data_IF_340272439071
#
_entry.id   IF_340272439071
#
_cell.length_a   1.000
_cell.length_b   1.000
_cell.length_c   1.000
_cell.angle_alpha   90.00
_cell.angle_beta   90.00
_cell.angle_gamma   90.00
#
_symmetry.space_group_name_H-M   'P 1'
#
loop_
_entity.id
_entity.type
_entity.pdbx_description
1 polymer ?
#
# COMPACT_ATOMS: atom_id res chain seq x y z
N UNK A 1 -18.25 25.14 -12.70
CA UNK A 1 -18.26 25.07 -11.59
C UNK A 1 -19.09 25.52 -10.78
N UNK A 2 -19.75 24.99 -9.68
CA UNK A 2 -20.90 25.44 -9.15
C UNK A 2 -20.54 26.05 -8.09
N UNK A 3 -21.88 27.33 -7.56
CA UNK A 3 -21.64 28.48 -6.82
C UNK A 3 -22.01 27.74 -5.74
N UNK A 4 -21.06 27.80 -4.38
CA UNK A 4 -21.41 27.88 -3.49
C UNK A 4 -21.48 28.71 -2.39
N UNK A 5 -22.53 28.76 -1.21
CA UNK A 5 -22.71 29.92 -0.29
C UNK A 5 -21.54 29.65 0.64
N UNK A 6 -21.61 31.20 1.69
CA UNK A 6 -20.88 31.38 2.56
C UNK A 6 -20.58 30.13 3.32
N UNK A 7 -22.24 30.28 3.81
CA UNK A 7 -22.75 29.17 5.09
C UNK A 7 -22.36 27.62 4.75
N UNK A 8 -22.36 27.47 3.07
CA UNK A 8 -22.42 25.93 2.52
C UNK A 8 -20.48 25.57 2.63
N UNK A 9 -19.98 27.23 2.25
CA UNK A 9 -18.50 26.95 2.07
C UNK A 9 -17.54 26.60 3.53
N UNK A 10 -18.48 27.43 4.77
CA UNK A 10 -18.25 27.20 5.92
C UNK A 10 -18.28 25.55 6.42
N UNK A 11 -19.77 24.86 6.69
CA UNK A 11 -20.06 23.74 6.59
C UNK A 11 -19.05 22.24 6.09
N UNK A 12 -18.70 22.81 4.80
CA UNK A 12 -17.32 22.23 4.35
C UNK A 12 -16.24 22.41 4.72
N UNK A 13 -16.17 23.13 5.52
CA UNK A 13 -14.54 23.39 5.90
C UNK A 13 -14.79 22.15 7.64
N UNK A 14 -15.26 22.23 8.06
CA UNK A 14 -15.64 21.26 9.22
C UNK A 14 -15.83 20.07 8.70
N UNK A 15 -16.08 19.42 7.78
CA UNK A 15 -15.66 17.83 7.48
C UNK A 15 -13.94 17.48 7.57
N UNK A 16 -14.10 16.67 8.03
CA UNK A 16 -12.37 16.12 7.77
C UNK A 16 -12.03 16.03 6.67
N UNK A 17 -11.17 16.47 6.95
CA UNK A 17 -10.18 16.58 5.39
C UNK A 17 -10.23 15.53 4.83
N UNK A 18 -10.19 14.44 5.04
CA UNK A 18 -10.06 13.20 4.06
C UNK A 18 -11.94 12.43 3.86
N UNK A 19 -12.51 13.27 4.09
CA UNK A 19 -13.98 13.29 3.39
C UNK A 19 -14.21 14.78 2.74
N UNK A 20 -13.86 15.44 2.82
CA UNK A 20 -14.39 16.67 2.02
C UNK A 20 -14.26 17.03 0.85
N UNK A 21 -13.36 16.34 -0.04
CA UNK A 21 -13.55 15.98 -1.47
C UNK A 21 -14.78 15.26 -2.01
N UNK A 22 -15.10 14.32 -1.24
CA UNK A 22 -16.29 13.18 -1.87
C UNK A 22 -17.13 14.10 -1.23
N UNK A 23 -17.60 14.65 -0.08
CA UNK A 23 -18.60 15.43 0.33
C UNK A 23 -19.04 17.00 -1.29
N UNK A 24 -17.82 17.04 -1.35
CA UNK A 24 -17.69 18.31 -2.03
C UNK A 24 -18.69 17.71 -3.57
N UNK A 25 -17.84 16.80 -3.66
CA UNK A 25 -18.44 16.04 -5.23
C UNK A 25 -19.73 15.73 -5.03
N UNK A 26 -20.27 14.93 -4.23
CA UNK A 26 -21.23 14.16 -3.46
C UNK A 26 -22.48 15.83 -3.81
N UNK A 27 -22.50 16.19 -3.31
CA UNK A 27 -22.81 17.76 -3.01
C UNK A 27 -23.50 18.16 -4.03
N UNK A 28 -22.37 18.51 -5.03
CA UNK A 28 -22.29 19.38 -6.60
C UNK A 28 -22.94 18.44 -7.55
N UNK A 29 -23.04 17.10 -7.21
CA UNK A 29 -23.82 16.05 -8.43
C UNK A 29 -25.35 16.39 -7.98
N UNK A 30 -25.38 16.53 -6.61
CA UNK A 30 -26.82 16.16 -5.94
C UNK A 30 -27.29 17.19 -6.47
N UNK A 31 -27.20 18.86 -6.12
CA UNK A 31 -27.32 19.94 -7.03
C UNK A 31 -27.72 20.11 -8.26
N UNK A 32 -26.33 19.26 -9.06
CA UNK A 32 -26.84 19.53 -10.30
C UNK A 32 -27.82 18.77 -10.98
N UNK A 33 -28.52 17.48 -10.47
CA UNK A 33 -29.18 16.60 -10.46
C UNK A 33 -31.09 17.67 -9.97
N UNK A 34 -30.46 18.14 -9.13
CA UNK A 34 -32.11 19.13 -8.78
C UNK A 34 -32.37 19.69 -9.20
N UNK A 35 -31.39 20.55 -10.76
CA UNK A 35 -31.08 21.59 -11.23
C UNK A 35 -31.13 22.98 -10.42
N UNK A 36 -30.04 22.64 -8.64
CA UNK A 36 -29.48 24.08 -8.47
C UNK A 36 -28.43 24.92 -9.02
N UNK A 37 -28.51 25.96 -8.72
CA UNK A 37 -27.42 27.14 -9.66
C UNK A 37 -26.16 26.73 -8.39
N UNK A 38 -26.59 27.27 -7.10
CA UNK A 38 -26.10 27.71 -5.91
C UNK A 38 -26.21 26.41 -5.09
N UNK A 39 -24.91 25.82 -4.69
CA UNK A 39 -25.10 24.56 -3.06
C UNK A 39 -25.28 25.45 -2.16
N UNK A 40 -26.57 25.44 -1.31
CA UNK A 40 -26.91 25.61 -0.11
C UNK A 40 -26.64 24.99 1.15
N UNK A 41 -26.83 25.81 2.44
CA UNK A 41 -26.12 25.29 3.49
C UNK A 41 -27.24 23.66 3.40
N UNK A 42 -28.66 24.14 3.33
CA UNK A 42 -29.62 22.73 3.44
C UNK A 42 -29.69 21.62 2.40
N UNK A 43 -28.78 22.09 1.59
CA UNK A 43 -28.62 20.85 0.64
C UNK A 43 -27.27 20.50 1.38
N UNK A 44 -26.16 20.83 1.88
CA UNK A 44 -24.84 20.53 2.45
C UNK A 44 -25.10 19.30 3.45
N UNK A 45 -26.15 20.32 4.68
CA UNK A 45 -26.96 19.24 5.63
C UNK A 45 -27.60 17.95 4.93
N UNK A 46 -28.58 18.66 4.27
CA UNK A 46 -29.31 16.94 3.51
C UNK A 46 -28.11 16.09 3.00
N UNK A 47 -27.73 16.37 2.59
CA UNK A 47 -25.91 15.71 1.72
C UNK A 47 -25.29 14.63 2.82
N UNK A 48 -24.75 15.68 4.23
CA UNK A 48 -24.57 15.20 5.30
C UNK A 48 -25.11 14.08 6.07
N UNK A 49 -26.44 14.34 6.12
CA UNK A 49 -27.50 12.88 6.70
C UNK A 49 -27.51 12.05 5.91
N UNK A 50 -27.21 11.90 4.59
CA UNK A 50 -27.35 11.21 3.44
C UNK A 50 -26.08 10.38 3.73
N UNK A 51 -24.89 10.85 3.71
CA UNK A 51 -23.44 10.60 3.74
C UNK A 51 -22.68 9.70 4.79
N UNK A 52 -23.98 9.46 6.16
CA UNK A 52 -24.06 8.97 7.31
C UNK A 52 -24.75 7.84 6.96
N UNK A 53 -25.53 7.89 5.92
CA UNK A 53 -26.86 6.60 5.85
C UNK A 53 -25.63 5.53 4.51
N UNK A 54 -25.72 4.43 5.89
CA UNK A 54 -25.02 3.05 5.22
C UNK A 54 -26.01 3.00 4.04
N UNK A 55 -26.78 3.02 3.61
CA UNK A 55 -27.33 2.35 2.62
C UNK A 55 -27.12 2.99 0.96
N UNK A 56 -26.48 4.38 1.56
CA UNK A 56 -26.05 4.56 -0.45
C UNK A 56 -24.54 4.70 -0.21
N UNK A 57 -23.88 4.89 1.39
CA UNK A 57 -22.55 4.33 0.99
C UNK A 57 -22.16 3.08 0.26
N UNK A 58 -23.05 2.00 1.30
CA UNK A 58 -22.97 0.82 0.04
C UNK A 58 -23.51 0.43 -1.57
N UNK A 59 -23.99 1.49 -2.02
CA UNK A 59 -24.45 1.80 -3.65
C UNK A 59 -22.70 2.24 -3.96
N UNK A 60 -21.82 2.87 -4.01
CA UNK A 60 -20.61 3.41 -4.51
C UNK A 60 -19.75 1.88 -3.48
N UNK A 61 -20.00 1.35 -2.89
CA UNK A 61 -18.78 0.42 -2.88
C UNK A 61 -18.41 -1.05 -3.96
N UNK A 62 -17.36 -0.79 -4.09
CA UNK A 62 -17.12 -2.09 -4.94
C UNK A 62 -16.46 -3.53 -3.92
N UNK A 63 -16.47 -2.99 -2.70
CA UNK A 63 -16.07 -4.19 -2.32
C UNK A 63 -14.71 -4.49 -1.56
N UNK A 64 -14.12 -3.80 -2.24
CA UNK A 64 -12.11 -3.41 -2.36
C UNK A 64 -11.94 -1.89 -2.61
N UNK A 65 -10.54 -1.77 -2.10
CA UNK A 65 -10.24 -0.43 -2.58
C UNK A 65 -8.49 -0.91 -2.76
N UNK A 66 -7.75 -0.38 -3.83
CA UNK A 66 -6.58 -0.26 -4.48
C UNK A 66 -6.14 1.18 -3.97
N UNK A 67 -5.53 1.01 -3.30
CA UNK A 67 -4.70 2.35 -2.95
C UNK A 67 -3.31 2.03 -3.60
N UNK A 68 -2.63 3.10 -4.68
CA UNK A 68 -0.91 3.54 -4.80
C UNK A 68 -0.35 4.76 -4.85
N UNK A 69 1.06 4.85 -4.56
CA UNK A 69 1.57 5.77 -4.46
C UNK A 69 2.06 7.02 -5.38
N UNK A 70 2.51 7.85 -5.30
CA UNK A 70 2.84 9.20 -6.40
C UNK A 70 3.71 8.45 -7.66
N UNK A 71 4.07 7.51 -7.20
CA UNK A 71 5.54 6.71 -8.13
C UNK A 71 5.41 6.66 -9.33
N UNK A 72 4.23 6.65 -9.89
CA UNK A 72 3.54 6.59 -11.45
C UNK A 72 3.60 7.78 -12.01
N UNK A 73 3.99 8.89 -11.23
CA UNK A 73 4.34 10.63 -11.61
C UNK A 73 5.49 11.27 -11.75
N UNK A 74 6.46 9.85 -11.24
CA UNK A 74 8.07 10.55 -11.24
C UNK A 74 8.70 10.79 -9.93
N UNK A 75 7.99 10.01 -8.99
CA UNK A 75 8.79 10.56 -7.75
C UNK A 75 10.09 9.98 -7.60
N UNK A 76 11.02 10.37 -7.15
CA UNK A 76 12.56 10.21 -7.20
C UNK A 76 13.09 9.26 -5.85
N UNK A 77 12.07 8.87 -5.39
CA UNK A 77 12.26 8.06 -3.95
C UNK A 77 11.85 6.48 -4.48
N UNK A 78 11.38 6.14 -6.02
CA UNK A 78 10.82 4.82 -6.49
C UNK A 78 12.58 4.30 -6.25
N UNK A 79 11.95 3.09 -5.39
CA UNK A 79 12.83 1.57 -5.67
C UNK A 79 12.73 0.83 -6.80
N UNK A 80 11.41 1.11 -7.28
CA UNK A 80 10.96 0.13 -8.64
C UNK A 80 9.53 0.98 -9.41
N UNK A 81 9.51 0.21 -10.20
CA UNK A 81 8.03 1.15 -11.14
C UNK A 81 7.34 -0.15 -11.52
N UNK A 82 6.53 -0.05 -10.28
CA UNK A 82 5.38 -0.75 -10.19
C UNK A 82 4.16 -0.50 -11.23
N UNK A 83 4.48 -0.29 -12.03
CA UNK A 83 3.06 0.41 -12.54
C UNK A 83 2.39 -0.47 -13.65
N UNK A 84 2.45 -1.18 -14.13
CA UNK A 84 2.01 -2.50 -14.31
C UNK A 84 0.99 -3.56 -13.41
N UNK A 85 2.29 -3.57 -12.35
CA UNK A 85 1.70 -4.56 -11.15
C UNK A 85 0.16 -4.19 -10.88
N UNK A 86 0.05 -2.76 -10.61
CA UNK A 86 -0.98 -2.57 -10.09
C UNK A 86 -2.08 -2.46 -11.48
N UNK A 87 -2.06 -2.26 -12.69
CA UNK A 87 -3.08 -2.42 -13.61
C UNK A 87 -3.75 -3.64 -13.32
N UNK A 88 -2.86 -4.89 -13.03
CA UNK A 88 -2.94 -6.12 -13.01
C UNK A 88 -3.77 -6.65 -12.03
N UNK A 89 -3.53 -5.68 -10.82
CA UNK A 89 -3.95 -6.07 -9.59
C UNK A 89 -5.83 -5.94 -9.76
N UNK A 90 -5.54 -4.32 -10.64
CA UNK A 90 -7.17 -3.79 -10.40
C UNK A 90 -7.65 -5.10 -11.48
N UNK A 91 -7.13 -5.24 -12.85
CA UNK A 91 -8.04 -6.51 -13.11
C UNK A 91 -8.22 -7.92 -12.41
N UNK A 92 -7.33 -8.39 -11.58
CA UNK A 92 -7.49 -9.16 -10.44
C UNK A 92 -8.64 -9.19 -9.64
N UNK A 93 -8.86 -8.01 -8.82
CA UNK A 93 -9.86 -7.45 -8.60
C UNK A 93 -11.54 -7.61 -8.73
N UNK A 94 -11.35 -6.87 -9.86
CA UNK A 94 -12.67 -7.36 -10.70
C UNK A 94 -13.12 -8.34 -10.84
N UNK A 95 -12.04 -9.56 -10.81
CA UNK A 95 -12.69 -11.14 -11.15
C UNK A 95 -13.76 -11.59 -10.14
N UNK A 96 -13.42 -10.60 -9.14
CA UNK A 96 -13.88 -11.02 -7.83
C UNK A 96 -15.15 -10.04 -7.24
N UNK A 97 -16.63 -10.74 -7.12
CA UNK A 97 -17.14 -9.87 -6.38
C UNK A 97 -17.38 -10.09 -4.83
N UNK A 98 -16.58 -9.13 -4.35
CA UNK A 98 -16.24 -9.01 -3.29
C UNK A 98 -17.31 -8.07 -2.14
N UNK A 99 -18.48 -7.71 -3.09
CA UNK A 99 -19.20 -6.81 -2.42
C UNK A 99 -20.46 -7.68 -2.26
N UNK A 100 -20.98 -8.30 -3.20
CA UNK A 100 -21.79 -9.67 -2.66
C UNK A 100 -21.46 -10.79 -1.68
N UNK A 101 -20.08 -10.54 -1.80
CA UNK A 101 -19.82 -12.07 -0.57
C UNK A 101 -19.29 -10.80 0.43
N UNK A 102 -19.16 -9.26 0.78
CA UNK A 102 -19.46 -8.91 2.31
C UNK A 102 -20.83 -8.23 2.41
N UNK A 103 -22.00 -8.28 1.61
CA UNK A 103 -23.35 -8.30 1.95
C UNK A 103 -23.49 -9.68 2.76
N UNK A 104 -22.87 -11.11 2.56
CA UNK A 104 -23.50 -12.18 2.87
C UNK A 104 -22.85 -12.07 4.31
N UNK A 105 -21.60 -11.78 4.90
CA UNK A 105 -20.89 -11.94 5.64
C UNK A 105 -21.19 -10.52 6.90
N UNK A 106 -21.49 -9.77 5.89
CA UNK A 106 -21.44 -8.63 7.17
C UNK A 106 -22.81 -8.33 7.53
N UNK A 107 -23.16 -8.26 8.83
CA UNK A 107 -24.51 -7.83 9.45
C UNK A 107 -24.46 -6.25 9.64
N UNK A 108 -25.87 -5.64 8.65
CA UNK A 108 -26.34 -4.91 8.42
C UNK A 108 -25.88 -3.99 7.14
N UNK A 109 -25.78 -2.54 7.19
CA UNK A 109 -25.34 -2.26 5.83
C UNK A 109 -23.81 -1.81 5.77
N UNK A 110 -23.23 -2.11 4.39
CA UNK A 110 -22.18 -2.19 4.45
C UNK A 110 -21.28 -0.63 4.80
N UNK A 111 -20.17 -0.63 5.09
CA UNK A 111 -19.32 0.30 5.48
C UNK A 111 -18.16 0.67 4.69
N UNK A 112 -17.41 1.34 4.26
CA UNK A 112 -15.53 1.54 4.04
C UNK A 112 -14.72 0.80 4.67
N UNK A 113 -14.84 0.31 6.40
CA UNK A 113 -13.86 -0.19 6.94
C UNK A 113 -13.96 -1.76 6.46
N UNK A 114 -15.21 -1.91 6.31
CA UNK A 114 -15.65 -3.51 5.77
C UNK A 114 -14.69 -4.04 4.32
N UNK A 115 -14.29 -2.99 3.32
CA UNK A 115 -13.80 -3.20 2.16
C UNK A 115 -12.66 -3.78 2.12
N UNK A 116 -11.79 -4.66 1.75
CA UNK A 116 -10.69 -5.39 1.64
C UNK A 116 -9.83 -4.50 1.04
N UNK A 117 -8.63 -4.50 1.06
CA UNK A 117 -7.70 -3.04 0.76
C UNK A 117 -6.08 -3.67 0.47
N UNK A 118 -6.17 -3.07 -0.69
CA UNK A 118 -4.86 -3.61 -1.41
C UNK A 118 -4.13 -1.82 -1.49
N UNK A 119 -2.76 -1.83 -0.92
CA UNK A 119 -1.71 -0.69 -1.33
C UNK A 119 -0.93 -1.45 -1.32
N UNK A 120 -0.10 -0.27 -2.67
CA UNK A 120 0.93 -0.31 -3.14
C UNK A 120 2.19 1.12 -2.98
N UNK A 121 3.16 0.46 -2.76
CA UNK A 121 4.40 1.64 -2.98
C UNK A 121 5.44 1.51 -3.30
N UNK A 122 5.87 2.15 -4.49
CA UNK A 122 6.82 1.79 -5.18
C UNK A 122 8.45 1.65 -4.65
N UNK A 123 8.52 2.21 -3.06
CA UNK A 123 9.51 2.56 -2.04
C UNK A 123 8.92 2.30 -0.63
N UNK A 124 10.18 1.72 0.44
CA UNK A 124 10.22 1.41 1.70
C UNK A 124 9.34 2.94 2.10
N UNK A 125 9.46 3.92 1.85
CA UNK A 125 8.35 5.19 2.29
C UNK A 125 6.90 4.84 2.82
N UNK A 126 6.57 4.02 1.99
CA UNK A 126 5.28 3.44 2.18
C UNK A 126 4.09 4.38 2.40
N UNK A 127 4.29 5.77 1.04
CA UNK A 127 3.36 6.71 1.40
C UNK A 127 2.14 6.16 0.95
N UNK A 128 1.28 5.09 0.25
CA UNK A 128 0.13 4.90 -0.10
C UNK A 128 -0.45 4.36 1.33
N UNK A 129 0.67 3.79 2.43
CA UNK A 129 0.54 3.54 3.79
C UNK A 129 0.02 1.40 3.65
N UNK A 130 0.89 1.07 2.85
CA UNK A 130 0.71 -0.21 2.97
C UNK A 130 0.96 -1.22 4.38
N UNK A 131 1.41 -0.59 5.02
CA UNK A 131 1.44 -1.33 6.26
C UNK A 131 0.45 -1.56 7.24
N UNK A 132 -0.75 -0.91 6.99
CA UNK A 132 -2.24 -1.01 7.84
C UNK A 132 -3.13 -1.09 6.00
N UNK A 133 -2.71 -1.92 5.87
CA UNK A 133 -3.81 -2.61 4.49
C UNK A 133 -3.86 -3.83 4.80
N UNK A 134 -5.08 -4.80 4.57
CA UNK A 134 -4.92 -6.02 4.34
C UNK A 134 -3.71 -6.41 3.72
N UNK A 135 -3.72 -6.14 2.34
CA UNK A 135 -2.46 -6.93 1.71
C UNK A 135 -1.55 -5.37 1.02
N UNK A 136 -0.38 -4.90 2.15
CA UNK A 136 0.57 -4.14 2.05
C UNK A 136 2.02 -4.50 0.98
N UNK A 137 1.80 -3.88 -0.38
CA UNK A 137 3.07 -4.53 -1.12
C UNK A 137 4.03 -3.19 -1.37
N UNK A 138 5.28 -3.37 -1.03
CA UNK A 138 6.50 -2.27 -0.72
C UNK A 138 7.36 -2.51 -2.08
N UNK A 139 7.22 -1.87 -2.88
CA UNK A 139 8.50 -2.09 -3.70
C UNK A 139 10.39 -2.26 -2.98
N UNK A 140 10.95 -2.99 -3.85
CA UNK A 140 12.23 -3.23 -3.10
C UNK A 140 13.48 -3.13 -4.16
N UNK A 141 14.57 -3.22 -3.89
CA UNK A 141 16.00 -3.19 -4.47
C UNK A 141 16.87 -3.63 -4.05
N UNK A 142 17.46 -5.03 -3.96
CA UNK A 142 18.11 -5.65 -2.88
C UNK A 142 19.59 -5.40 -3.31
N UNK A 143 20.12 -4.60 -2.59
CA UNK A 143 21.85 -4.55 -2.95
C UNK A 143 22.82 -5.67 -2.88
N UNK A 144 23.57 -5.98 -3.51
CA UNK A 144 24.82 -6.93 -3.22
C UNK A 144 25.86 -5.99 -3.61
N UNK A 145 27.14 -6.48 -3.11
CA UNK A 145 28.55 -6.47 -3.33
C UNK A 145 29.15 -7.27 -4.50
N UNK A 146 29.68 -6.68 -5.55
CA UNK A 146 30.56 -7.29 -6.42
C UNK A 146 31.83 -7.78 -6.07
N UNK A 147 32.72 -8.28 -7.47
CA UNK A 147 34.31 -8.11 -7.29
C UNK A 147 34.70 -7.22 -7.85
N UNK A 148 34.21 -6.19 -8.13
CA UNK A 148 34.33 -4.69 -9.05
C UNK A 148 35.28 -3.58 -7.86
N UNK A 149 36.10 -3.15 -8.09
CA UNK A 149 37.63 -2.57 -7.30
C UNK A 149 36.32 -1.71 -6.82
N UNK A 150 36.60 -1.20 -5.36
CA UNK A 150 35.76 0.01 -4.79
C UNK A 150 37.16 0.70 -4.90
N UNK A 151 36.47 1.95 -4.83
CA UNK A 151 37.40 3.22 -4.74
C UNK A 151 37.04 3.84 -3.85
N UNK A 152 36.74 3.38 -2.65
CA UNK A 152 36.56 3.94 -1.50
C UNK A 152 35.95 5.51 -1.41
N UNK A 153 35.13 6.13 -1.79
CA UNK A 153 34.47 7.03 -2.03
C UNK A 153 33.69 7.82 -1.15
N UNK A 154 32.70 6.13 -0.35
CA UNK A 154 31.97 6.87 0.35
C UNK A 154 30.52 7.10 -0.22
N UNK A 155 30.22 7.33 -1.05
CA UNK A 155 28.96 8.06 -1.52
C UNK A 155 27.70 6.80 -1.42
N UNK A 156 27.85 5.45 -1.30
CA UNK A 156 27.09 4.56 -0.59
C UNK A 156 26.82 4.59 0.81
N UNK A 157 27.59 4.52 1.48
CA UNK A 157 27.30 5.06 3.11
C UNK A 157 26.23 6.00 3.17
N UNK A 158 26.86 7.62 2.30
CA UNK A 158 26.21 8.60 2.66
C UNK A 158 25.08 8.56 2.13
N UNK A 159 24.13 7.72 0.79
CA UNK A 159 23.08 7.55 0.56
C UNK A 159 22.11 6.44 1.18
N UNK A 160 22.72 6.28 2.21
CA UNK A 160 22.25 4.86 3.36
C UNK A 160 21.49 6.18 4.79
N UNK A 161 20.14 6.11 4.27
CA UNK A 161 19.31 6.88 5.44
C UNK A 161 19.77 5.84 6.64
N UNK A 162 19.63 4.40 6.33
CA UNK A 162 19.41 3.07 7.79
C UNK A 162 20.88 3.11 8.14
N UNK A 163 21.73 3.43 7.54
CA UNK A 163 23.03 2.71 8.21
C UNK A 163 23.44 1.65 7.91
N UNK A 164 23.14 1.14 7.07
CA UNK A 164 23.41 -0.50 6.75
C UNK A 164 24.40 -0.74 6.12
N UNK A 165 25.33 0.18 5.75
CA UNK A 165 26.75 0.01 4.56
C UNK A 165 27.56 0.24 5.81
N UNK A 166 28.45 0.20 6.21
CA UNK A 166 30.21 0.08 5.91
C UNK A 166 30.68 0.21 5.11
N UNK A 167 31.94 0.95 5.11
CA UNK A 167 33.01 1.02 4.48
C UNK A 167 34.51 0.81 4.93
N UNK A 168 35.21 -0.03 4.45
CA UNK A 168 36.23 -0.85 5.01
C UNK A 168 37.74 -0.22 4.13
N UNK A 169 38.40 0.88 4.90
CA UNK A 169 39.36 1.46 4.16
C UNK A 169 40.95 0.59 4.35
N UNK A 170 42.31 0.81 3.25
CA UNK A 170 43.21 0.14 3.40
C UNK A 170 44.49 0.44 5.14
N UNK A 171 43.65 1.73 5.40
CA UNK A 171 44.62 2.69 6.25
C UNK A 171 44.09 1.67 8.07
N UNK A 172 43.47 0.76 8.27
CA UNK A 172 43.51 0.04 9.07
C UNK A 172 44.40 -0.97 9.17
N UNK A 173 45.52 -1.07 8.70
CA UNK A 173 46.51 -1.94 9.19
C UNK A 173 46.61 -3.71 8.91
N UNK A 174 45.17 -3.72 8.48
CA UNK A 174 44.59 -5.54 7.73
C UNK A 174 44.42 -5.17 6.37
N UNK A 175 45.70 -5.60 5.49
CA UNK A 175 45.24 -5.82 4.51
C UNK A 175 44.49 -6.99 4.10
N UNK A 176 42.85 -6.80 3.19
CA UNK A 176 42.37 -7.82 2.58
C UNK A 176 41.13 -6.36 2.37
N UNK A 177 41.16 -5.96 1.15
CA UNK A 177 40.14 -5.56 0.29
C UNK A 177 39.24 -4.29 0.80
N UNK A 178 39.61 -3.55 0.39
CA UNK A 178 38.66 -1.78 0.20
C UNK A 178 37.01 -2.11 -0.33
N UNK A 179 36.41 -2.08 0.73
CA UNK A 179 35.16 -2.64 -0.18
C UNK A 179 33.98 -2.22 1.08
N UNK A 180 33.12 -2.02 0.51
CA UNK A 180 31.45 -1.56 1.52
C UNK A 180 31.14 -3.43 1.90
N UNK A 181 30.59 -3.19 3.04
CA UNK A 181 29.75 -3.89 3.96
C UNK A 181 28.10 -3.88 4.01
N UNK A 182 27.32 -4.75 3.47
CA UNK A 182 25.53 -4.45 4.05
C UNK A 182 25.09 -5.09 5.29
N UNK A 183 24.84 -4.72 6.46
CA UNK A 183 23.64 -4.95 6.89
C UNK A 183 22.48 -5.04 6.66
N UNK A 184 22.41 -6.41 6.07
CA UNK A 184 20.86 -6.62 5.52
C UNK A 184 19.43 -6.92 6.67
N UNK A 185 20.05 -6.74 7.92
CA UNK A 185 18.91 -6.58 9.05
C UNK A 185 18.46 -5.20 9.12
N UNK A 186 19.11 -4.32 8.73
CA UNK A 186 18.93 -2.74 8.60
C UNK A 186 18.65 -2.43 7.20
N UNK A 187 18.91 -2.73 6.43
CA UNK A 187 18.36 -2.21 4.86
C UNK A 187 17.14 -2.64 4.97
N UNK A 188 16.22 -1.64 4.29
CA UNK A 188 15.61 -1.84 3.48
C UNK A 188 14.95 -1.94 2.19
N UNK A 189 16.23 -2.22 1.43
CA UNK A 189 16.41 -2.08 -0.09
C UNK A 189 15.68 -1.21 -0.93
N UNK A 190 16.29 -0.05 -0.61
CA UNK A 190 15.66 0.88 -0.85
C UNK A 190 16.20 1.73 -2.20
N UNK A 191 17.08 0.74 -2.42
CA UNK A 191 18.57 1.20 -3.67
C UNK A 191 18.90 2.11 -3.87
N UNK A 192 19.02 3.00 -2.74
CA UNK A 192 19.77 4.06 -3.08
C UNK A 192 21.59 4.06 -3.20
N UNK A 193 21.40 3.59 -2.48
CA UNK A 193 23.47 3.21 -2.40
C UNK A 193 23.94 2.32 -4.09
N UNK A 194 22.82 1.57 -4.39
CA UNK A 194 23.43 1.17 -6.08
C UNK A 194 23.01 2.00 -7.11
N UNK A 195 22.38 3.18 -6.70
CA UNK A 195 22.09 4.52 -7.83
C UNK A 195 23.66 5.00 -7.39
N UNK A 196 24.06 4.98 -6.41
CA UNK A 196 24.97 5.99 -5.75
C UNK A 196 26.77 5.28 -5.87
N UNK A 197 27.22 4.17 -6.04
CA UNK A 197 27.93 3.41 -6.25
C UNK A 197 28.80 3.68 -8.14
N UNK A 198 29.84 4.70 -7.77
CA UNK A 198 30.16 4.74 -9.30
C UNK A 198 30.81 3.69 -10.18
N UNK A 199 31.60 2.61 -9.25
CA UNK A 199 32.25 1.26 -9.80
C UNK A 199 31.62 0.42 -10.05
N UNK A 200 29.92 0.44 -9.83
CA UNK A 200 29.53 -0.73 -9.65
C UNK A 200 29.79 -1.88 -8.55
N UNK A 201 30.67 -1.94 -7.96
CA UNK A 201 30.87 -2.54 -6.65
C UNK A 201 29.89 -2.79 -5.79
N UNK A 202 28.35 -1.54 -5.73
CA UNK A 202 27.05 -2.42 -5.24
C UNK A 202 26.20 -2.71 -6.17
N UNK A 203 25.65 -3.44 -6.31
CA UNK A 203 25.02 -3.66 -7.77
C UNK A 203 23.57 -3.92 -7.33
N UNK A 204 22.10 -3.80 -7.81
CA UNK A 204 20.92 -4.84 -7.85
C UNK A 204 21.39 -6.23 -7.53
N UNK A 205 20.88 -7.05 -6.60
CA UNK A 205 21.15 -8.77 -6.72
C UNK A 205 19.62 -8.88 -7.45
N UNK A 206 18.55 -8.35 -6.52
CA UNK A 206 17.07 -9.15 -7.09
C UNK A 206 15.88 -7.75 -6.73
N UNK A 207 15.24 -7.48 -7.66
CA UNK A 207 14.37 -6.72 -7.29
C UNK A 207 12.90 -7.04 -6.92
N UNK A 208 11.81 -6.29 -6.75
CA UNK A 208 10.30 -7.07 -6.56
C UNK A 208 9.65 -6.28 -5.36
N UNK A 209 8.58 -6.97 -4.90
CA UNK A 209 7.67 -6.64 -4.34
C UNK A 209 7.79 -7.55 -2.84
N UNK A 210 8.25 -6.60 -1.63
CA UNK A 210 7.54 -7.01 -0.06
C UNK A 210 6.35 -7.42 0.45
N UNK A 211 5.74 -8.39 0.71
CA UNK A 211 4.25 -8.40 0.64
C UNK A 211 4.11 -8.57 2.53
N UNK A 212 3.49 -7.48 3.30
CA UNK A 212 2.83 -7.56 4.11
C UNK A 212 1.23 -8.19 4.65
N UNK A 213 0.97 -8.72 5.40
CA UNK A 213 -0.44 -8.92 5.46
C UNK A 213 -0.90 -8.44 6.66
N UNK A 214 -2.44 -8.40 7.08
CA UNK A 214 -3.44 -8.42 8.00
C UNK A 214 -3.37 -6.67 8.69
N UNK A 215 -2.82 -6.20 8.21
CA UNK A 215 -2.86 -4.71 8.52
C UNK A 215 -3.96 -3.92 8.59
N UNK A 216 -4.71 -3.30 9.42
CA UNK A 216 -5.64 -2.18 9.89
C UNK A 216 -5.82 -1.71 10.62
N UNK A 217 -6.36 -0.91 10.42
CA UNK A 217 -6.80 0.96 11.21
C UNK A 217 -7.87 0.52 12.21
N UNK A 218 -8.41 1.02 12.69
CA UNK A 218 -9.60 0.89 13.68
C UNK A 218 -9.88 0.75 15.45
N UNK A 219 -11.10 0.32 15.84
CA UNK A 219 -11.17 -0.38 17.51
C UNK A 219 -9.70 -1.06 17.55
N UNK A 220 -9.06 -1.71 17.27
CA UNK A 220 -8.09 -2.71 17.03
C UNK A 220 -7.24 -2.46 16.36
N UNK A 221 -5.91 -1.28 16.19
CA UNK A 221 -4.97 -1.13 15.00
C UNK A 221 -3.86 -2.40 15.29
N UNK A 222 -3.75 -2.59 13.54
CA UNK A 222 -2.31 -3.25 13.83
C UNK A 222 -1.36 -3.31 12.55
N UNK A 223 -0.43 -3.50 12.82
CA UNK A 223 0.55 -3.36 11.32
C UNK A 223 0.58 -4.94 10.82
N UNK A 224 0.77 -4.78 9.49
CA UNK A 224 0.67 -5.90 8.84
C UNK A 224 2.33 -6.77 8.76
N UNK A 225 1.91 -8.07 8.86
CA UNK A 225 3.32 -8.70 8.98
C UNK A 225 3.85 -9.42 7.39
N UNK A 226 5.08 -9.29 7.81
CA UNK A 226 5.88 -9.44 6.38
C UNK A 226 5.96 -10.99 6.70
N UNK A 227 5.58 -11.65 5.50
CA UNK A 227 5.83 -13.01 4.45
C UNK A 227 6.95 -13.38 4.42
N UNK A 228 8.28 -12.36 4.43
CA UNK A 228 9.63 -12.71 3.97
C UNK A 228 9.74 -12.87 2.21
N UNK A 229 10.86 -12.37 2.03
CA UNK A 229 11.03 -12.45 0.10
C UNK A 229 10.93 -11.02 -0.19
N UNK A 230 11.41 -11.50 -1.74
CA UNK A 230 11.29 -10.16 -2.46
C UNK A 230 10.25 -11.10 -3.89
N UNK A 231 9.46 -10.76 -4.30
CA UNK A 231 8.92 -11.25 -5.35
C UNK A 231 8.53 -10.31 -6.49
N UNK A 232 8.61 -10.93 -8.13
CA UNK A 232 8.44 -10.23 -9.65
C UNK A 232 6.73 -9.65 -9.27
N UNK A 233 6.45 -9.06 -10.43
CA UNK A 233 5.11 -8.70 -10.73
C UNK A 233 4.29 -10.01 -10.70
N UNK A 234 4.61 -11.05 -11.30
CA UNK A 234 3.99 -12.54 -12.00
C UNK A 234 3.76 -13.00 -10.35
N UNK A 235 4.82 -13.44 -9.84
CA UNK A 235 4.54 -13.90 -8.01
C UNK A 235 3.84 -13.12 -7.36
N UNK A 236 4.21 -11.69 -7.51
CA UNK A 236 3.24 -10.96 -6.46
C UNK A 236 1.74 -11.32 -6.94
N UNK A 237 1.53 -11.20 -8.14
CA UNK A 237 -0.06 -11.00 -8.14
C UNK A 237 -0.64 -12.37 -7.97
N UNK A 238 -0.12 -13.42 -8.00
CA UNK A 238 -0.38 -14.57 -8.00
C UNK A 238 -0.74 -15.45 -6.17
N UNK A 239 0.64 -14.52 -5.67
CA UNK A 239 0.29 -14.10 -3.87
C UNK A 239 -1.02 -13.61 -3.77
N UNK A 240 -1.11 -12.28 -4.40
CA UNK A 240 -2.24 -11.60 -3.84
C UNK A 240 -3.70 -12.42 -4.45
N UNK A 241 -3.63 -13.29 -5.26
CA UNK A 241 -5.01 -14.29 -5.71
C UNK A 241 -4.88 -15.26 -4.61
N UNK A 242 -4.08 -15.16 -4.35
CA UNK A 242 -4.08 -16.75 -3.11
C UNK A 242 -4.74 -16.50 -1.79
N UNK A 243 -4.20 -14.58 -1.60
CA UNK A 243 -4.68 -14.43 -0.22
C UNK A 243 -6.31 -13.95 -0.37
N UNK A 244 -6.48 -13.81 -1.78
CA UNK A 244 -8.03 -13.30 -1.92
C UNK A 244 -8.95 -14.16 -1.46
N UNK A 245 -8.68 -15.39 -1.91
CA UNK A 245 -9.31 -16.63 -2.05
C UNK A 245 -9.34 -16.89 -1.05
N UNK A 246 -8.08 -17.26 0.56
CA UNK A 246 -7.75 -17.63 1.26
C UNK A 246 -8.96 -16.43 2.10
N UNK A 247 -9.12 -15.34 1.76
CA UNK A 247 -9.96 -14.51 2.85
C UNK A 247 -11.45 -14.79 2.14
N UNK A 248 -11.52 -15.21 1.01
CA UNK A 248 -13.02 -15.21 1.19
C UNK A 248 -13.46 -16.67 1.52
N UNK A 249 -12.74 -17.48 1.74
CA UNK A 249 -13.07 -18.89 2.11
C UNK A 249 -12.83 -19.04 3.80
N UNK A 250 -12.64 -18.08 4.42
CA UNK A 250 -12.43 -18.08 6.21
C UNK A 250 -13.04 -16.62 6.31
N UNK A 251 -13.04 -15.71 6.07
CA UNK A 251 -13.89 -14.63 6.70
C UNK A 251 -15.20 -14.74 7.08
N UNK A 252 -15.88 -14.38 8.33
CA UNK A 252 -16.79 -14.89 9.13
C UNK A 252 -17.40 -13.59 9.80
N UNK A 253 -18.54 -13.25 9.67
CA UNK A 253 -19.09 -12.13 10.50
C UNK A 253 -18.02 -10.61 10.10
N UNK A 254 -17.22 -10.67 8.64
CA UNK A 254 -17.08 -9.31 7.87
C UNK A 254 -16.08 -8.67 8.67
N UNK A 255 -14.87 -10.06 9.08
CA UNK A 255 -13.47 -9.84 9.59
C UNK A 255 -12.64 -9.34 8.58
N UNK A 256 -11.97 -8.67 9.02
CA UNK A 256 -10.63 -8.56 8.01
C UNK A 256 -9.58 -9.50 7.91
N UNK A 257 -8.53 -9.26 7.02
CA UNK A 257 -7.60 -10.13 6.86
C UNK A 257 -6.86 -10.31 8.24
N UNK A 258 -6.87 -9.18 8.90
CA UNK A 258 -5.79 -8.93 10.32
C UNK A 258 -6.86 -10.14 11.58
N UNK A 259 -7.96 -10.13 11.12
CA UNK A 259 -8.35 -10.80 12.37
C UNK A 259 -8.47 -12.35 11.97
N UNK A 260 -8.88 -12.48 11.00
CA UNK A 260 -8.78 -14.29 10.40
C UNK A 260 -7.11 -14.84 10.93
N UNK A 261 -6.46 -13.84 10.62
CA UNK A 261 -4.88 -14.70 10.51
C UNK A 261 -4.71 -14.51 12.84
N UNK A 262 -5.26 -13.52 12.95
CA UNK A 262 -5.15 -13.52 14.09
C UNK A 262 -5.69 -15.10 14.94
N UNK A 263 -6.72 -15.05 14.21
CA UNK A 263 -8.11 -15.90 15.02
C UNK A 263 -7.39 -17.76 14.38
N UNK A 264 -7.23 -17.68 13.15
CA UNK A 264 -6.37 -18.91 13.09
C UNK A 264 -5.27 -19.46 12.43
N UNK A 265 -4.50 -18.33 13.12
CA UNK A 265 -2.77 -18.45 12.88
C UNK A 265 -2.30 -18.09 11.00
N UNK A 266 -1.12 -18.13 10.56
CA UNK A 266 -0.45 -17.43 9.59
C UNK A 266 -0.35 -18.94 9.15
N UNK A 267 -0.62 -20.29 9.65
CA UNK A 267 0.37 -21.93 9.43
C UNK A 267 -0.58 -22.16 8.24
N UNK A 268 -1.72 -22.24 7.59
CA UNK A 268 -2.37 -22.48 6.68
C UNK A 268 -2.40 -21.61 5.60
N UNK A 269 -2.00 -20.52 5.51
CA UNK A 269 -1.76 -19.50 4.52
C UNK A 269 -0.71 -19.23 4.37
N UNK A 270 0.43 -19.80 4.92
CA UNK A 270 1.77 -19.89 4.97
C UNK A 270 1.96 -21.67 3.64
N UNK A 271 1.19 -21.95 3.95
CA UNK A 271 1.31 -23.52 3.13
C UNK A 271 0.86 -23.59 1.90
N UNK A 272 -0.42 -22.61 2.26
CA UNK A 272 -1.03 -21.96 0.43
C UNK A 272 -0.07 -21.33 -0.43
N UNK A 273 0.53 -20.22 0.34
CA UNK A 273 1.76 -19.56 -0.37
C UNK A 273 2.73 -19.83 -0.55
N UNK A 274 3.43 -20.95 -0.17
CA UNK A 274 4.48 -22.08 -0.18
C UNK A 274 4.14 -22.75 -1.55
N UNK A 275 2.66 -23.48 -1.45
CA UNK A 275 2.52 -24.28 -2.92
C UNK A 275 2.57 -23.17 -4.22
N UNK A 276 2.21 -21.62 -4.08
CA UNK A 276 1.83 -20.99 -4.96
C UNK A 276 3.58 -20.35 -5.36
N UNK A 277 4.88 -20.43 -4.41
CA UNK A 277 6.23 -20.03 -4.74
C UNK A 277 6.86 -21.53 -5.31
N UNK A 278 6.32 -22.33 -5.35
CA UNK A 278 7.33 -23.66 -5.69
C UNK A 278 6.76 -24.21 -7.16
#
# INVERSE_FOLDING_TARGET
MMKWSEEAKRALKEVPFFARNRVKKRVEEEAAREGERVVTIERVNACRCKFLDGQEMEKEMLGYRIETCFGKFGCPNRAIKGDNLTATLEQLMQGYDLKSFLKKVVSGPLKLHHEFSLSLSDCPNGCSRPHIADVGLIGARLPSVTEEPCSGCGACVEACEEKAINLHTATEGRATAVGPTIDYGKCLACGKCINACPTGTITEKTTGFRILLGGKLGRHPRLGTEIGGLFDEEKTRAIVKGIVEYYLANCEKGERLGEIIERKGMGELEENLKKILS
#
